data_IF_121186623357
#
_entry.id   IF_121186623357
#
_cell.length_a   1.000
_cell.length_b   1.000
_cell.length_c   1.000
_cell.angle_alpha   90.00
_cell.angle_beta   90.00
_cell.angle_gamma   90.00
#
_symmetry.space_group_name_H-M   'P 1'
#
loop_
_entity.id
_entity.type
_entity.pdbx_description
1 polymer ?
#
# COMPACT_ATOMS: atom_id res chain seq x y z
N UNK A 1 -18.96 2.79 6.22
CA UNK A 1 -18.20 2.40 5.94
C UNK A 1 -17.27 3.58 4.96
N UNK A 2 -18.39 3.96 3.98
CA UNK A 2 -17.70 4.33 2.58
C UNK A 2 -17.13 5.94 3.36
N UNK A 3 -17.36 6.90 3.79
CA UNK A 3 -17.38 7.66 4.95
C UNK A 3 -15.41 7.62 5.34
N UNK A 4 -15.80 6.09 6.35
CA UNK A 4 -14.39 5.97 6.73
C UNK A 4 -13.64 5.47 5.79
N UNK A 5 -13.72 5.12 4.77
CA UNK A 5 -13.03 4.38 3.68
C UNK A 5 -12.25 5.99 3.14
N UNK A 6 -13.02 6.58 2.94
CA UNK A 6 -12.45 8.27 2.02
C UNK A 6 -11.40 8.86 3.61
N UNK A 7 -11.63 8.84 4.42
CA UNK A 7 -11.19 9.58 5.43
C UNK A 7 -9.65 8.90 5.49
N UNK A 8 -10.02 7.24 5.56
CA UNK A 8 -8.57 6.86 5.69
C UNK A 8 -7.63 6.85 4.60
N UNK A 9 -8.44 6.63 3.19
CA UNK A 9 -7.51 7.18 1.69
C UNK A 9 -6.69 8.41 2.12
N UNK A 10 -7.41 9.46 2.72
CA UNK A 10 -6.93 10.97 2.77
C UNK A 10 -6.24 10.74 3.16
N UNK A 11 -6.04 10.47 4.80
CA UNK A 11 -4.86 10.11 5.49
C UNK A 11 -3.85 9.55 5.46
N UNK A 12 -4.04 8.38 4.43
CA UNK A 12 -2.89 7.31 3.98
C UNK A 12 -2.10 8.31 2.83
N UNK A 13 -3.06 8.77 1.84
CA UNK A 13 -2.15 9.78 0.91
C UNK A 13 -1.44 11.24 1.53
N UNK A 14 -2.02 11.33 2.44
CA UNK A 14 -1.21 13.00 3.05
C UNK A 14 -0.18 12.00 3.51
N UNK A 15 0.20 10.83 4.47
CA UNK A 15 0.88 10.26 5.40
C UNK A 15 2.14 10.12 4.70
N UNK A 16 1.61 9.33 3.31
CA UNK A 16 2.50 8.98 2.04
C UNK A 16 3.67 9.74 1.32
N UNK A 17 2.51 11.61 1.35
CA UNK A 17 3.36 13.01 0.74
C UNK A 17 4.14 13.20 1.63
N UNK A 18 3.95 13.37 2.81
CA UNK A 18 4.93 13.62 3.79
C UNK A 18 5.75 12.56 3.70
N UNK A 19 6.03 11.80 4.10
CA UNK A 19 7.14 10.40 4.02
C UNK A 19 7.74 10.25 2.57
N UNK A 20 7.12 10.19 1.47
CA UNK A 20 8.10 10.96 0.00
C UNK A 20 8.63 12.64 0.43
N UNK A 21 8.18 13.14 1.00
CA UNK A 21 9.12 14.50 1.04
C UNK A 21 10.36 14.39 2.40
N UNK A 22 9.76 13.69 3.44
CA UNK A 22 11.06 13.78 4.45
C UNK A 22 12.36 12.81 3.38
N UNK A 23 11.86 11.25 2.85
CA UNK A 23 12.93 10.53 2.11
C UNK A 23 13.53 11.16 1.10
N UNK A 24 12.73 12.12 0.37
CA UNK A 24 13.73 13.05 -0.73
C UNK A 24 14.34 14.04 -0.35
N UNK A 25 14.28 14.52 0.61
CA UNK A 25 14.79 15.63 1.33
C UNK A 25 15.63 15.04 2.07
N UNK A 26 15.60 13.90 3.38
CA UNK A 26 16.65 13.65 4.27
C UNK A 26 17.17 11.93 3.66
N UNK A 27 16.68 11.69 2.82
CA UNK A 27 16.88 9.62 2.93
C UNK A 27 17.95 9.45 2.54
N UNK A 28 18.40 8.22 2.69
CA UNK A 28 20.03 7.89 2.89
C UNK A 28 20.41 7.87 1.51
N UNK A 29 21.78 7.82 0.50
CA UNK A 29 22.22 7.82 0.17
C UNK A 29 23.72 7.06 -0.31
N UNK A 30 24.13 6.68 -1.07
CA UNK A 30 25.69 5.85 -1.38
C UNK A 30 25.84 5.81 -2.16
N UNK A 31 27.34 5.46 -2.66
CA UNK A 31 28.06 5.64 -3.96
C UNK A 31 27.26 4.26 -4.37
N UNK A 32 26.38 4.78 -5.71
CA UNK A 32 25.73 3.74 -6.58
C UNK A 32 23.95 4.01 -6.44
N UNK A 33 23.45 4.74 -5.13
CA UNK A 33 22.27 4.61 -5.35
C UNK A 33 21.78 5.62 -4.04
N UNK A 34 20.20 6.29 -4.02
CA UNK A 34 19.86 7.33 -3.46
C UNK A 34 18.26 7.08 -3.36
N UNK A 35 18.34 7.12 -1.80
CA UNK A 35 16.33 7.58 -1.87
C UNK A 35 15.82 8.78 -1.86
N UNK A 36 17.50 9.68 -1.87
CA UNK A 36 16.74 11.30 -2.30
C UNK A 36 16.05 11.77 -3.79
N UNK A 37 15.70 12.22 -3.62
CA UNK A 37 15.15 13.09 -5.16
C UNK A 37 13.92 11.72 -5.37
N UNK A 38 13.98 11.47 -6.92
CA UNK A 38 13.36 10.23 -7.64
C UNK A 38 13.26 8.87 -6.70
N UNK A 39 14.46 8.37 -5.96
CA UNK A 39 14.25 7.51 -5.17
C UNK A 39 13.53 7.52 -3.82
N UNK A 40 12.87 8.95 -3.41
CA UNK A 40 11.78 8.82 -2.96
C UNK A 40 10.51 7.86 -3.17
N UNK A 41 10.25 7.96 -4.53
CA UNK A 41 9.09 7.27 -4.78
C UNK A 41 9.36 5.83 -4.87
N UNK A 42 10.09 5.25 -4.31
CA UNK A 42 9.98 3.95 -3.25
C UNK A 42 8.70 4.19 -2.28
N UNK A 43 8.32 5.17 -1.36
CA UNK A 43 7.61 5.51 -0.51
C UNK A 43 6.34 5.10 -1.12
N UNK A 44 5.39 5.64 -2.00
CA UNK A 44 4.20 5.83 -2.96
C UNK A 44 3.83 4.69 -3.41
N UNK A 45 5.08 4.25 -4.05
CA UNK A 45 5.09 2.93 -4.87
C UNK A 45 5.27 1.56 -3.91
N UNK A 46 5.91 1.70 -2.91
CA UNK A 46 5.82 0.60 -2.44
C UNK A 46 4.73 0.34 -1.44
N UNK A 47 4.49 1.49 -0.41
CA UNK A 47 3.52 1.53 1.08
C UNK A 47 2.18 1.78 0.22
N UNK A 48 2.04 2.71 -0.88
CA UNK A 48 0.56 2.79 -1.64
C UNK A 48 0.04 1.27 -1.76
N UNK A 49 0.60 0.96 -2.49
CA UNK A 49 0.35 -0.51 -2.97
C UNK A 49 0.01 -1.87 -1.53
N UNK A 50 0.81 -1.66 -1.10
CA UNK A 50 0.56 -2.03 0.61
C UNK A 50 -0.46 -2.07 1.03
N UNK A 51 -0.76 -0.72 1.34
CA UNK A 51 -2.20 -0.19 1.69
C UNK A 51 -3.02 -0.87 1.43
N UNK A 52 -3.49 -0.50 0.03
CA UNK A 52 -4.78 -1.24 -1.03
C UNK A 52 -4.26 -2.77 -0.68
N UNK A 53 -3.59 -3.03 -0.85
CA UNK A 53 -3.41 -4.53 -0.78
C UNK A 53 -4.37 -5.20 0.21
N UNK A 54 -4.41 -4.59 1.34
CA UNK A 54 -4.60 -5.14 2.96
C UNK A 54 -5.61 -4.26 3.23
N UNK A 55 -6.19 -3.38 2.37
CA UNK A 55 -7.95 -2.82 2.18
C UNK A 55 -8.47 -3.73 1.66
N UNK A 56 -8.12 -4.09 0.33
CA UNK A 56 -9.09 -4.97 -0.28
C UNK A 56 -9.57 -5.90 -0.02
N UNK A 57 -7.93 -6.47 0.64
CA UNK A 57 -7.92 -8.10 1.08
C UNK A 57 -9.09 -7.99 2.35
N UNK A 58 -9.38 -7.15 3.43
CA UNK A 58 -10.10 -6.60 4.66
C UNK A 58 -11.26 -6.56 3.47
N UNK A 59 -11.78 -5.84 3.11
CA UNK A 59 -13.39 -5.80 2.51
C UNK A 59 -13.80 -6.68 2.04
N UNK A 60 -12.67 -8.42 1.24
CA UNK A 60 -13.18 -9.26 0.76
C UNK A 60 -13.54 -10.13 2.01
N UNK A 61 -12.76 -10.34 3.26
CA UNK A 61 -12.80 -11.34 3.84
C UNK A 61 -13.89 -10.95 4.56
N UNK A 62 -14.20 -9.24 4.70
CA UNK A 62 -15.35 -8.60 5.86
C UNK A 62 -16.85 -9.37 4.57
N UNK A 63 -16.91 -8.98 3.45
CA UNK A 63 -17.91 -9.70 2.54
C UNK A 63 -18.18 -10.75 2.72
N UNK A 64 -16.83 -11.67 2.90
CA UNK A 64 -16.96 -13.33 3.39
C UNK A 64 -17.45 -13.89 4.65
N UNK A 65 -17.91 -12.91 5.37
CA UNK A 65 -17.79 -13.06 6.87
C UNK A 65 -17.15 -13.17 7.97
N UNK A 66 -15.48 -13.35 7.62
CA UNK A 66 -15.26 -13.45 8.59
C UNK A 66 -14.69 -12.70 9.54
N UNK A 67 -15.30 -12.95 10.93
CA UNK A 67 -14.74 -12.13 11.76
C UNK A 67 -13.39 -11.15 12.54
N UNK A 68 -12.24 -12.21 11.82
CA UNK A 68 -11.18 -11.29 12.11
C UNK A 68 -10.93 -10.33 10.56
N UNK A 69 -11.77 -10.34 10.16
CA UNK A 69 -11.37 -9.50 8.55
C UNK A 69 -10.39 -8.15 8.76
N UNK A 70 -10.56 -7.36 10.12
CA UNK A 70 -9.27 -5.89 9.74
C UNK A 70 -8.06 -6.76 10.20
N UNK A 71 -7.75 -7.83 11.34
CA UNK A 71 -6.49 -8.27 11.04
C UNK A 71 -5.84 -9.08 10.15
N UNK A 72 -6.74 -9.86 9.16
CA UNK A 72 -6.52 -10.47 8.06
C UNK A 72 -5.77 -9.36 7.20
N UNK A 73 -6.80 -8.51 6.99
CA UNK A 73 -6.13 -7.42 5.74
C UNK A 73 -5.49 -6.48 6.16
N UNK A 74 -4.93 -6.06 7.79
CA UNK A 74 -3.30 -5.66 8.32
C UNK A 74 -3.00 -6.85 7.85
N UNK A 75 -2.31 -7.74 8.09
CA UNK A 75 -1.42 -8.77 7.64
C UNK A 75 -1.39 -9.04 5.90
N UNK A 76 -2.29 -8.84 4.93
CA UNK A 76 -1.59 -8.58 3.61
C UNK A 76 -1.16 -7.40 3.59
N UNK A 77 -1.19 -5.82 4.18
CA UNK A 77 -0.94 -4.62 4.11
C UNK A 77 0.49 -4.88 4.70
N UNK A 78 1.14 -5.71 5.85
CA UNK A 78 2.46 -6.22 6.51
C UNK A 78 3.09 -6.59 5.28
N UNK A 79 2.63 -7.50 5.19
CA UNK A 79 3.08 -8.56 3.37
C UNK A 79 3.51 -7.65 2.45
N UNK A 80 3.29 -6.48 2.08
CA UNK A 80 3.59 -5.37 1.18
C UNK A 80 4.60 -4.97 1.80
N UNK A 81 4.07 -4.46 2.79
CA UNK A 81 5.41 -3.50 3.38
C UNK A 81 6.74 -4.21 3.85
N UNK A 82 6.87 -6.03 4.48
CA UNK A 82 8.06 -6.23 4.58
C UNK A 82 8.08 -6.68 2.96
N UNK A 83 7.82 -6.61 1.91
CA UNK A 83 8.63 -6.60 0.17
C UNK A 83 9.41 -5.11 -0.01
N UNK A 84 8.25 -4.33 0.42
CA UNK A 84 8.98 -2.66 0.52
C UNK A 84 10.61 -3.08 1.34
N UNK A 85 10.56 -3.53 2.47
CA UNK A 85 11.57 -3.41 3.86
C UNK A 85 12.47 -4.18 3.23
N UNK A 86 12.34 -5.13 2.43
CA UNK A 86 13.35 -6.51 1.75
C UNK A 86 13.97 -6.03 0.76
N UNK A 87 13.65 -4.97 -0.11
CA UNK A 87 14.12 -4.06 -1.18
C UNK A 87 14.90 -3.01 -0.96
N UNK A 88 14.75 -2.81 0.52
CA UNK A 88 15.67 -1.43 0.65
C UNK A 88 16.97 -1.92 1.29
N UNK A 89 16.58 -3.12 2.44
CA UNK A 89 17.68 -3.59 2.77
C UNK A 89 18.96 -4.33 1.69
N UNK A 90 17.91 -4.84 0.44
CA UNK A 90 18.78 -5.38 -0.57
C UNK A 90 19.83 -4.39 -1.40
N UNK A 91 19.09 -3.05 -1.18
CA UNK A 91 19.98 -1.87 -1.94
C UNK A 91 21.14 -1.59 -0.43
N UNK A 92 20.71 -1.32 0.34
CA UNK A 92 21.50 -0.88 1.32
C UNK A 92 22.74 -1.46 1.96
N UNK A 93 22.40 -2.89 1.45
CA UNK A 93 23.68 -4.07 2.13
C UNK A 93 24.45 -4.28 0.94
N UNK A 94 23.47 -4.25 -0.24
CA UNK A 94 24.40 -4.64 -1.48
C UNK A 94 24.84 -3.52 -2.95
N UNK A 95 24.53 -2.14 -2.31
CA UNK A 95 24.50 -0.81 -3.06
C UNK A 95 23.58 -0.99 -4.78
N UNK A 96 24.56 -0.54 -5.54
CA UNK A 96 24.39 -0.47 -6.96
C UNK A 96 23.79 -2.04 -7.54
N UNK A 97 24.63 -2.68 -7.05
CA UNK A 97 24.71 -4.57 -7.06
C UNK A 97 23.10 -5.25 -7.22
N UNK A 98 22.74 -4.53 -5.99
CA UNK A 98 21.55 -4.76 -5.38
C UNK A 98 20.14 -4.32 -6.23
N UNK A 99 20.33 -2.94 -6.65
CA UNK A 99 19.34 -2.10 -7.40
C UNK A 99 18.27 -2.95 -8.33
N UNK A 100 18.83 -3.96 -9.25
CA UNK A 100 18.26 -5.01 -9.77
C UNK A 100 17.00 -5.42 -9.00
N UNK A 101 17.47 -6.14 -7.80
CA UNK A 101 16.56 -7.11 -7.14
C UNK A 101 15.65 -5.95 -6.25
N UNK A 102 16.04 -4.72 -6.00
CA UNK A 102 15.32 -3.76 -5.26
C UNK A 102 14.38 -3.47 -6.13
N UNK A 103 14.59 -2.98 -7.85
CA UNK A 103 13.37 -2.84 -8.51
C UNK A 103 12.61 -3.90 -9.00
N UNK A 104 13.34 -5.35 -8.84
CA UNK A 104 11.77 -6.00 -8.96
C UNK A 104 10.82 -6.73 -8.10
N UNK A 105 11.36 -6.09 -6.67
CA UNK A 105 10.42 -6.15 -5.50
C UNK A 105 9.44 -5.19 -5.79
N UNK A 106 9.67 -3.96 -6.29
CA UNK A 106 8.51 -3.43 -7.12
C UNK A 106 7.39 -4.17 -7.10
N UNK A 107 8.14 -4.67 -8.37
CA UNK A 107 6.56 -5.32 -9.18
C UNK A 107 6.11 -6.50 -8.51
N UNK A 108 6.46 -7.54 -7.43
CA UNK A 108 6.39 -8.24 -6.75
C UNK A 108 5.11 -7.90 -5.56
N UNK A 109 5.53 -6.09 -5.41
CA UNK A 109 4.44 -5.97 -4.76
C UNK A 109 3.13 -5.13 -5.15
N UNK A 110 3.39 -4.75 -6.48
CA UNK A 110 2.04 -4.37 -7.15
C UNK A 110 1.68 -5.82 -7.84
N UNK A 111 2.13 -7.08 -7.67
CA UNK A 111 1.24 -8.21 -8.17
C UNK A 111 0.77 -8.26 -6.59
N UNK A 112 0.94 -8.35 -5.86
CA UNK A 112 0.56 -8.64 -4.40
C UNK A 112 -0.58 -7.72 -4.23
N UNK A 113 -0.02 -6.47 -4.20
CA UNK A 113 -1.79 -5.46 -4.50
C UNK A 113 -3.01 -6.07 -5.37
N UNK A 114 -2.44 -6.49 -6.34
CA UNK A 114 -3.67 -7.65 -6.79
C UNK A 114 -4.22 -9.18 -6.39
N UNK A 115 -3.27 -9.52 -5.98
CA UNK A 115 -2.66 -10.91 -5.51
C UNK A 115 -3.81 -10.99 -4.04
N UNK A 116 -3.68 -10.34 -3.00
CA UNK A 116 -4.00 -10.53 -1.69
C UNK A 116 -5.89 -10.12 -2.06
N UNK A 117 -6.70 -9.54 -2.61
CA UNK A 117 -7.60 -9.83 -2.30
C UNK A 117 -8.36 -11.28 -3.10
N UNK A 118 -7.53 -11.26 -4.24
CA UNK A 118 -7.82 -12.52 -4.64
C UNK A 118 -8.01 -13.87 -4.23
N UNK A 119 -6.65 -14.24 -3.38
CA UNK A 119 -6.35 -15.11 -2.29
C UNK A 119 -7.88 -14.56 -1.05
N UNK A 120 -7.70 -13.49 -0.82
CA UNK A 120 -8.96 -13.55 0.27
C UNK A 120 -10.00 -14.08 -0.13
N UNK A 121 -10.22 -13.99 -1.82
CA UNK A 121 -11.79 -14.56 -2.59
C UNK A 121 -11.67 -15.86 -2.52
N UNK A 122 -10.68 -16.73 -2.87
CA UNK A 122 -10.86 -17.97 -2.71
C UNK A 122 -10.73 -19.45 -1.29
N UNK A 123 -9.78 -18.19 -0.60
CA UNK A 123 -9.74 -18.87 0.82
C UNK A 123 -11.24 -19.84 1.35
N UNK A 124 -11.21 -21.03 1.87
CA UNK A 124 -12.68 -21.38 2.70
C UNK A 124 -13.09 -20.63 3.47
N UNK A 125 -14.92 -19.77 3.05
CA UNK A 125 -15.46 -19.20 4.00
C UNK A 125 -15.63 -19.97 5.24
N UNK A 126 -15.97 -19.22 6.47
CA UNK A 126 -16.37 -19.88 7.80
C UNK A 126 -18.21 -20.17 7.26
N UNK A 127 -18.63 -21.40 7.85
CA UNK A 127 -19.96 -22.43 7.41
C UNK A 127 -21.03 -21.34 8.03
N UNK A 128 -20.92 -20.55 8.74
CA UNK A 128 -22.39 -19.86 9.51
C UNK A 128 -22.71 -18.62 8.98
N UNK A 129 -24.29 -18.54 8.84
CA UNK A 129 -24.15 -17.98 7.68
C UNK A 129 -24.93 -15.98 7.62
N UNK A 130 -25.46 -15.98 6.92
CA UNK A 130 -25.21 -14.20 6.25
C UNK A 130 -25.80 -13.26 6.92
N UNK A 131 -25.03 -11.99 6.89
CA UNK A 131 -25.74 -10.62 6.60
C UNK A 131 -25.46 -10.64 5.00
N UNK A 132 -26.27 -10.57 4.19
CA UNK A 132 -26.08 -10.24 2.84
C UNK A 132 -25.16 -8.77 2.55
N UNK A 133 -24.04 -9.23 2.95
CA UNK A 133 -23.08 -7.82 2.73
C UNK A 133 -23.57 -6.73 1.31
N UNK A 134 -23.73 -5.65 1.93
CA UNK A 134 -23.89 -4.98 0.52
C UNK A 134 -22.69 -4.67 -0.52
N UNK A 135 -22.90 -5.41 -1.48
CA UNK A 135 -21.40 -5.50 -2.33
C UNK A 135 -21.32 -4.02 -2.97
N UNK A 136 -22.25 -3.68 -3.06
CA UNK A 136 -21.93 -1.91 -3.67
C UNK A 136 -21.54 -1.30 -2.61
N UNK A 137 -21.75 -0.80 -1.17
CA UNK A 137 -20.99 -0.76 -0.37
C UNK A 137 -19.78 -1.09 -0.03
N UNK A 138 -19.48 -2.07 -0.67
CA UNK A 138 -17.48 -2.95 0.01
C UNK A 138 -17.01 -2.11 -1.75
N UNK A 139 -17.66 -2.28 -2.42
CA UNK A 139 -16.96 -1.70 -4.09
C UNK A 139 -16.65 -0.36 -3.79
N UNK A 140 -17.61 0.27 -3.92
CA UNK A 140 -17.37 2.01 -3.77
C UNK A 140 -16.33 2.48 -2.35
N UNK A 141 -16.50 1.63 -1.07
CA UNK A 141 -15.75 2.11 -0.27
C UNK A 141 -13.93 1.33 -0.90
N UNK A 142 -14.13 0.49 -1.70
CA UNK A 142 -12.49 0.20 -2.26
C UNK A 142 -12.27 0.91 -3.06
N UNK A 143 -12.92 1.63 -4.06
CA UNK A 143 -12.85 2.74 -5.17
C UNK A 143 -12.62 3.79 -4.24
N UNK A 144 -13.51 4.26 -3.52
CA UNK A 144 -13.05 5.82 -3.09
C UNK A 144 -11.83 5.58 -2.20
N UNK A 145 -11.47 4.59 -1.54
CA UNK A 145 -10.30 5.01 -1.04
C UNK A 145 -9.37 4.87 -1.23
N UNK A 146 -9.32 3.97 -2.87
CA UNK A 146 -8.20 4.54 -4.22
C UNK A 146 -8.08 5.80 -4.50
N UNK A 147 -9.06 5.89 -5.16
CA UNK A 147 -9.41 7.66 -5.44
C UNK A 147 -8.66 8.78 -4.33
N UNK A 148 -9.24 8.51 -2.58
CA UNK A 148 -9.16 9.40 -1.69
C UNK A 148 -7.54 9.26 -1.98
N UNK A 149 -6.86 8.21 -1.51
CA UNK A 149 -5.58 7.92 -1.06
C UNK A 149 -4.47 8.50 -2.31
N UNK A 150 -4.97 8.58 -3.81
CA UNK A 150 -3.94 8.83 -5.30
C UNK A 150 -4.27 10.29 -5.13
N UNK A 151 -5.55 10.77 -4.81
CA UNK A 151 -5.78 12.28 -5.16
C UNK A 151 -5.36 12.86 -4.05
N UNK A 152 -5.51 12.71 -2.74
CA UNK A 152 -4.64 13.12 -1.32
C UNK A 152 -2.78 12.77 -1.43
N UNK A 153 -2.31 12.55 -2.20
CA UNK A 153 -1.31 12.37 -2.53
C UNK A 153 -0.52 12.84 -3.09
N UNK A 154 -1.39 13.29 -4.29
CA UNK A 154 -1.06 13.99 -5.46
C UNK A 154 -1.37 15.55 -5.08
N UNK A 155 -2.20 16.17 -4.00
CA UNK A 155 -2.73 17.41 -3.80
C UNK A 155 -1.41 17.71 -2.79
N UNK A 156 -1.44 17.06 -2.08
CA UNK A 156 -0.07 17.33 -1.14
C UNK A 156 0.98 17.71 -1.51
N UNK A 157 1.29 16.72 -2.66
CA UNK A 157 2.75 17.23 -3.54
C UNK A 157 3.17 18.24 -4.12
N UNK A 158 1.66 19.14 -4.13
CA UNK A 158 1.58 20.26 -4.54
C UNK A 158 2.40 21.34 -3.89
N UNK A 159 1.88 20.90 -2.61
CA UNK A 159 2.51 21.58 -1.23
C UNK A 159 4.05 21.40 -0.36
N UNK A 160 3.92 19.93 -0.51
CA UNK A 160 5.39 19.71 -0.24
C UNK A 160 5.86 19.12 -1.37
N UNK A 161 6.58 20.03 -2.19
CA UNK A 161 7.09 19.91 -3.55
C UNK A 161 8.76 19.02 -2.77
N UNK A 162 8.71 17.76 -3.49
CA UNK A 162 10.39 17.36 -3.30
C UNK A 162 10.96 18.37 -3.75
N UNK A 163 11.90 19.27 -3.19
CA UNK A 163 12.96 20.37 -3.45
C UNK A 163 13.81 19.40 -4.72
N UNK A 164 14.07 20.63 -5.51
CA UNK A 164 14.98 20.19 -6.09
C UNK A 164 16.16 20.13 -6.09
#
# INVERSE_FOLDING_TARGET
MVLSAVAIGLLAGVLLDVGTFLVARYGPEADGWSFRGNGALSIPFGLGPAILAGFWAGLVFRFRGFGRWLALGLVAALVGTALLLISVVVLVLFNSDGAGVSNAMTYFILAWMVLAPILAAVVPAPREHPARPELAGHVGAGILITVALVVAFSVASLVLAPGS
#
